data_IF_835718456265
#
_entry.id   IF_835718456265
#
_cell.length_a   1.000
_cell.length_b   1.000
_cell.length_c   1.000
_cell.angle_alpha   90.00
_cell.angle_beta   90.00
_cell.angle_gamma   90.00
#
_symmetry.space_group_name_H-M   'P 1'
#
loop_
_entity.id
_entity.type
_entity.pdbx_description
1 polymer ?
#
# COMPACT_ATOMS: atom_id res chain seq x y z
N UNK A 1 -0.35 -6.61 23.34
CA UNK A 1 1.06 -7.10 22.86
C UNK A 1 0.67 -6.54 21.32
N UNK A 2 0.90 -5.98 21.15
CA UNK A 2 0.99 -5.25 19.19
C UNK A 2 1.50 -6.30 18.91
N UNK A 3 1.14 -7.12 17.89
CA UNK A 3 1.70 -8.29 17.03
C UNK A 3 2.12 -7.30 15.90
N UNK A 4 3.52 -6.93 15.98
CA UNK A 4 4.16 -6.10 15.07
C UNK A 4 4.50 -7.12 13.68
N UNK A 5 3.60 -7.87 13.36
CA UNK A 5 3.12 -8.73 11.89
C UNK A 5 1.71 -8.85 11.40
N UNK A 6 1.32 -7.98 12.22
CA UNK A 6 -0.52 -7.59 12.15
C UNK A 6 -0.42 -6.01 10.27
N UNK A 7 -0.40 -6.71 9.36
CA UNK A 7 -0.60 -5.28 8.51
C UNK A 7 -1.68 -4.60 8.62
N UNK A 8 -2.77 -4.88 9.72
CA UNK A 8 -3.45 -4.26 10.37
C UNK A 8 -3.02 -2.87 10.88
N UNK A 9 -1.63 -2.73 11.24
CA UNK A 9 -0.85 -1.43 12.08
C UNK A 9 -0.53 -0.26 10.79
N UNK A 10 -0.50 -0.74 9.35
CA UNK A 10 -0.22 -0.03 8.65
C UNK A 10 -1.73 0.24 7.97
N UNK A 11 -2.85 -0.03 8.33
CA UNK A 11 -4.08 0.72 8.15
C UNK A 11 -4.19 1.52 9.24
N UNK A 12 -4.02 1.38 10.67
CA UNK A 12 -3.77 2.02 11.62
C UNK A 12 -3.32 3.53 11.33
N UNK A 13 -1.40 2.66 10.89
CA UNK A 13 -0.74 4.37 11.24
C UNK A 13 -1.42 5.00 10.00
N UNK A 14 -1.18 4.77 8.50
CA UNK A 14 -1.89 5.64 7.48
C UNK A 14 -3.47 6.33 8.18
N UNK A 15 -4.38 5.61 8.30
CA UNK A 15 -5.54 5.97 9.27
C UNK A 15 -5.25 7.41 9.57
N UNK A 16 -4.29 7.36 10.51
CA UNK A 16 -3.88 8.26 11.76
C UNK A 16 -3.53 9.19 10.98
N UNK A 17 -2.17 9.22 9.78
CA UNK A 17 -1.82 9.95 9.31
C UNK A 17 -2.70 11.04 8.53
N UNK A 18 -3.23 10.32 8.08
CA UNK A 18 -4.41 11.03 7.03
C UNK A 18 -5.44 11.86 8.00
N UNK A 19 -6.30 11.02 9.34
CA UNK A 19 -6.82 11.98 9.75
C UNK A 19 -6.14 13.23 10.00
N UNK A 20 -5.19 12.83 10.95
CA UNK A 20 -4.08 14.15 11.39
C UNK A 20 -3.59 15.38 10.35
N UNK A 21 -3.95 14.85 9.09
CA UNK A 21 -3.14 15.38 7.92
C UNK A 21 -4.77 16.40 7.37
N UNK A 22 -5.55 15.77 7.39
CA UNK A 22 -7.04 16.27 6.54
C UNK A 22 -7.41 17.00 7.80
N UNK A 23 -7.44 17.10 9.44
CA UNK A 23 -7.69 18.06 10.27
C UNK A 23 -6.54 19.43 10.28
N UNK A 24 -5.31 19.01 9.71
CA UNK A 24 -4.40 20.14 9.83
C UNK A 24 -5.08 21.59 8.81
N UNK A 25 -4.97 20.30 7.73
CA UNK A 25 -5.48 21.42 6.37
C UNK A 25 -6.54 22.04 6.60
N UNK A 26 -7.93 21.55 7.42
CA UNK A 26 -9.29 21.95 7.54
C UNK A 26 -9.07 22.89 7.93
N UNK A 27 -8.49 22.91 9.46
CA UNK A 27 -7.88 23.77 10.59
C UNK A 27 -6.95 25.05 10.10
N UNK A 28 -5.94 24.91 9.63
CA UNK A 28 -4.60 25.71 8.94
C UNK A 28 -4.60 26.25 7.21
N UNK A 29 -5.67 25.68 6.68
CA UNK A 29 -5.21 25.80 5.34
C UNK A 29 -4.09 24.73 4.81
N UNK A 30 -4.18 24.85 3.15
CA UNK A 30 -2.75 24.24 2.59
C UNK A 30 -1.59 24.37 3.42
N UNK A 31 -0.92 23.82 3.99
CA UNK A 31 0.57 23.59 4.97
C UNK A 31 1.51 22.44 4.46
N UNK A 32 2.50 23.23 4.70
CA UNK A 32 3.55 21.94 4.11
C UNK A 32 3.46 20.78 5.57
N UNK A 33 2.88 20.67 6.20
CA UNK A 33 2.34 19.79 7.35
C UNK A 33 1.71 18.47 7.00
N UNK A 34 0.82 19.38 6.37
CA UNK A 34 -0.75 18.89 6.76
C UNK A 34 -0.01 17.91 4.79
N UNK A 35 0.37 18.43 4.29
CA UNK A 35 0.75 18.02 2.56
C UNK A 35 1.76 16.84 3.11
N UNK A 36 2.71 17.08 4.36
CA UNK A 36 3.44 15.92 4.39
C UNK A 36 2.74 14.73 5.25
N UNK A 37 1.71 15.12 5.94
CA UNK A 37 1.16 13.73 6.57
C UNK A 37 0.03 12.91 5.52
N UNK A 38 -0.88 13.78 4.49
CA UNK A 38 -1.09 13.14 3.98
C UNK A 38 -0.49 12.13 2.77
N UNK A 39 0.76 12.84 2.25
CA UNK A 39 2.26 12.24 1.61
C UNK A 39 2.32 10.76 2.53
N UNK A 40 2.43 10.47 3.58
CA UNK A 40 2.67 9.71 4.53
C UNK A 40 2.12 8.83 4.77
N UNK A 41 0.54 9.13 4.89
CA UNK A 41 -0.54 8.04 4.77
C UNK A 41 -0.79 7.28 3.43
N UNK A 42 -0.54 7.65 2.47
CA UNK A 42 -0.84 7.19 1.33
C UNK A 42 -0.05 5.61 1.38
N UNK A 43 1.57 5.21 1.50
CA UNK A 43 2.20 4.14 1.69
C UNK A 43 1.39 3.00 2.17
N UNK A 44 1.12 3.23 3.84
CA UNK A 44 0.87 2.17 4.76
C UNK A 44 -0.69 1.89 4.44
N UNK A 45 -1.57 2.88 3.28
CA UNK A 45 -2.99 2.70 3.68
C UNK A 45 -3.22 1.61 1.85
N UNK A 46 -2.32 2.21 1.28
CA UNK A 46 -2.39 1.20 -0.25
C UNK A 46 -1.27 -0.72 -0.18
N UNK A 47 -0.24 -0.37 0.90
CA UNK A 47 0.12 -1.62 1.46
C UNK A 47 -0.78 -2.51 2.53
N UNK A 48 -1.15 -1.73 3.51
CA UNK A 48 -2.25 -2.61 4.05
C UNK A 48 -3.60 -3.28 3.27
N UNK A 49 -3.71 -2.22 2.49
CA UNK A 49 -5.08 -2.76 1.75
C UNK A 49 -4.59 -4.06 0.79
N UNK A 50 -3.55 -3.96 0.07
CA UNK A 50 -2.99 -4.46 -1.04
C UNK A 50 -2.52 -6.14 -0.87
N UNK A 51 -2.03 -6.08 0.75
CA UNK A 51 -1.89 -7.46 1.46
C UNK A 51 -3.42 -7.85 2.03
N UNK A 52 -4.19 -7.21 2.45
CA UNK A 52 -5.77 -8.01 3.00
C UNK A 52 -6.67 -8.37 1.73
N UNK A 53 -6.26 -7.77 0.13
CA UNK A 53 -6.47 -8.14 -1.06
C UNK A 53 -5.39 -9.27 -1.40
N UNK A 54 -4.34 -9.35 -1.56
CA UNK A 54 -4.26 -11.13 -1.57
C UNK A 54 -3.95 -11.74 -0.63
N UNK A 55 -4.51 -11.99 0.33
CA UNK A 55 -4.45 -12.45 1.30
C UNK A 55 -6.30 -13.34 1.47
N UNK A 56 -7.13 -12.13 1.14
CA UNK A 56 -8.76 -12.80 0.19
C UNK A 56 -8.75 -13.63 -0.92
N UNK A 57 -7.83 -13.40 -1.44
CA UNK A 57 -7.19 -14.21 -2.55
C UNK A 57 -6.52 -15.48 -2.72
N UNK A 58 -5.76 -15.44 -1.66
CA UNK A 58 -5.02 -16.55 -0.87
C UNK A 58 -6.10 -17.54 -0.70
N UNK A 59 -6.71 -17.37 0.66
CA UNK A 59 -8.25 -18.00 1.36
C UNK A 59 -9.17 -18.29 0.24
N UNK A 60 -9.75 -18.08 -0.49
CA UNK A 60 -10.67 -18.51 -1.59
C UNK A 60 -9.69 -19.49 -2.48
N UNK A 61 -8.23 -19.21 -3.15
CA UNK A 61 -7.67 -20.00 -3.71
C UNK A 61 -7.23 -21.63 -3.04
N UNK A 62 -6.85 -21.39 -1.42
CA UNK A 62 -6.93 -22.43 -0.80
C UNK A 62 -7.43 -22.81 0.26
N UNK A 63 -8.75 -22.06 0.36
CA UNK A 63 -9.40 -22.36 1.44
C UNK A 63 -9.38 -22.66 2.58
N UNK A 64 -8.75 -21.51 3.07
CA UNK A 64 -8.18 -20.90 4.23
C UNK A 64 -8.48 -19.69 4.95
N UNK A 65 -8.77 -19.50 5.83
CA UNK A 65 -8.90 -18.38 6.71
C UNK A 65 -8.01 -16.88 6.49
N UNK A 66 -8.69 -15.67 5.54
CA UNK A 66 -7.97 -14.76 5.21
C UNK A 66 -6.90 -13.94 6.26
N UNK A 67 -7.15 -13.93 7.62
CA UNK A 67 -6.02 -13.72 8.83
C UNK A 67 -5.00 -14.52 8.74
N UNK A 68 -5.34 -16.09 8.56
CA UNK A 68 -4.30 -16.91 8.58
C UNK A 68 -3.12 -16.81 7.35
N UNK A 69 -4.10 -16.62 6.20
CA UNK A 69 -3.00 -16.50 4.98
C UNK A 69 -2.34 -14.93 5.35
N UNK A 70 -3.16 -13.98 5.50
CA UNK A 70 -2.67 -12.57 5.58
C UNK A 70 -1.17 -12.72 6.34
N UNK A 71 -1.14 -13.31 7.83
CA UNK A 71 -0.03 -13.27 9.12
C UNK A 71 1.15 -14.22 8.03
N UNK A 72 0.81 -15.61 7.87
CA UNK A 72 1.68 -16.23 7.24
C UNK A 72 2.35 -15.35 6.00
N UNK A 73 1.79 -14.97 5.11
CA UNK A 73 2.43 -14.53 3.74
C UNK A 73 2.94 -13.19 3.77
N UNK A 74 2.43 -12.61 4.86
CA UNK A 74 3.23 -11.12 5.58
C UNK A 74 4.80 -10.51 5.68
N UNK A 75 5.24 -10.46 4.53
CA UNK A 75 6.59 -9.88 4.61
C UNK A 75 6.74 -8.38 4.98
N UNK A 76 7.47 -8.04 6.26
CA UNK A 76 7.38 -6.43 6.57
C UNK A 76 8.23 -5.77 6.00
N UNK A 77 9.69 -6.38 5.32
CA UNK A 77 10.82 -5.94 4.76
C UNK A 77 10.46 -5.49 3.51
N UNK A 78 9.62 -6.55 3.00
CA UNK A 78 9.02 -6.29 1.54
C UNK A 78 7.74 -5.30 1.32
N UNK A 79 7.02 -5.09 2.72
CA UNK A 79 5.99 -4.12 2.68
C UNK A 79 6.69 -2.57 2.72
N UNK A 80 8.02 -2.75 3.41
CA UNK A 80 8.77 -1.36 3.83
C UNK A 80 9.63 -0.57 2.33
N UNK A 81 9.83 -1.97 1.96
CA UNK A 81 10.62 -0.95 0.03
C UNK A 81 9.17 -0.64 -0.29
N UNK A 82 7.93 -1.22 -0.47
CA UNK A 82 7.05 -0.96 -1.14
C UNK A 82 6.19 0.54 -0.49
N UNK A 83 6.16 0.63 0.64
CA UNK A 83 5.76 2.11 1.35
C UNK A 83 6.97 2.95 0.76
N UNK A 84 8.35 2.58 0.93
CA UNK A 84 9.30 3.87 0.56
C UNK A 84 8.85 4.10 -1.33
N UNK A 85 8.89 3.17 -1.46
CA UNK A 85 8.09 3.27 -3.73
C UNK A 85 6.78 4.28 -3.49
N UNK A 86 6.13 4.00 -3.09
CA UNK A 86 4.81 4.99 -2.90
C UNK A 86 5.23 6.29 -2.19
N UNK A 87 6.12 6.57 -1.28
CA UNK A 87 6.60 7.77 -0.54
C UNK A 87 7.14 8.43 -1.77
N UNK A 88 8.20 8.28 -2.13
CA UNK A 88 9.11 8.95 -3.22
C UNK A 88 8.33 9.49 -4.28
N UNK A 89 7.23 8.26 -4.79
CA UNK A 89 6.62 8.63 -5.78
C UNK A 89 5.33 9.83 -5.44
N UNK A 90 4.64 9.65 -4.10
CA UNK A 90 3.28 10.92 -3.82
C UNK A 90 4.07 11.80 -3.36
N UNK A 91 5.66 12.02 -3.23
CA UNK A 91 5.89 13.48 -2.89
C UNK A 91 6.82 13.53 -4.13
N UNK A 92 7.03 13.04 -4.95
CA UNK A 92 7.39 13.75 -6.68
C UNK A 92 6.29 14.11 -7.32
N UNK A 93 5.02 13.15 -7.33
CA UNK A 93 3.72 13.61 -7.56
C UNK A 93 3.86 15.33 -7.29
N UNK A 94 3.94 15.24 -5.78
CA UNK A 94 3.36 17.17 -5.06
C UNK A 94 4.86 18.04 -5.72
N UNK A 95 5.89 17.65 -5.68
CA UNK A 95 6.59 18.63 -6.26
C UNK A 95 6.68 18.90 -7.80
N UNK A 96 6.07 17.91 -8.64
CA UNK A 96 5.74 18.50 -10.08
C UNK A 96 4.64 18.85 -10.16
N UNK A 97 3.67 18.86 -9.50
CA UNK A 97 2.10 19.76 -9.59
C UNK A 97 2.55 20.66 -9.15
N UNK A 98 3.42 21.04 -7.91
CA UNK A 98 3.66 22.77 -7.35
C UNK A 98 4.91 23.08 -8.09
N UNK A 99 5.80 22.70 -8.91
CA UNK A 99 6.43 23.03 -9.51
C UNK A 99 6.15 23.55 -11.08
N UNK A 100 4.54 24.00 -11.26
CA UNK A 100 4.40 24.24 -12.78
C UNK A 100 4.31 23.64 -13.44
N UNK A 101 4.76 22.19 -13.52
CA UNK A 101 4.30 21.42 -14.86
C UNK A 101 2.83 21.18 -14.75
N UNK A 102 2.16 21.51 -15.87
CA UNK A 102 1.01 21.68 -15.89
C UNK A 102 0.71 20.50 -15.85
N UNK A 103 -0.12 19.55 -14.92
CA UNK A 103 -0.24 18.24 -14.91
C UNK A 103 -1.76 18.22 -14.95
N UNK A 104 -2.16 18.76 -16.70
CA UNK A 104 -3.24 19.06 -17.35
C UNK A 104 -3.99 17.58 -17.10
N UNK A 105 -5.46 17.37 -16.67
CA UNK A 105 -5.87 16.19 -17.39
C UNK A 105 -5.82 15.83 -19.14
N UNK A 106 -5.85 16.98 -19.60
CA UNK A 106 -6.00 17.14 -20.92
C UNK A 106 -4.46 15.91 -21.55
N UNK A 107 -3.44 16.17 -20.79
CA UNK A 107 -2.06 15.36 -20.88
C UNK A 107 -1.96 14.16 -20.94
N UNK A 108 -1.97 13.09 -21.73
CA UNK A 108 -1.65 11.52 -21.77
C UNK A 108 -0.46 11.34 -20.86
N UNK A 109 0.70 12.02 -21.06
CA UNK A 109 1.80 11.93 -20.02
C UNK A 109 1.91 11.81 -18.43
N UNK A 110 0.80 12.86 -18.24
CA UNK A 110 0.21 13.24 -16.98
C UNK A 110 -0.43 11.75 -16.24
N UNK A 111 -1.60 11.50 -17.48
CA UNK A 111 -1.76 10.22 -16.93
C UNK A 111 -0.93 9.04 -16.80
N UNK A 112 -0.04 9.19 -17.73
CA UNK A 112 1.62 7.74 -17.29
C UNK A 112 1.70 8.24 -16.08
N UNK A 113 1.99 9.47 -15.72
CA UNK A 113 3.13 9.26 -14.85
C UNK A 113 2.60 9.41 -13.15
N UNK A 114 1.18 9.89 -13.10
CA UNK A 114 0.16 9.35 -12.38
C UNK A 114 -0.23 8.10 -11.88
N UNK A 115 -0.61 6.93 -12.80
CA UNK A 115 -0.96 6.18 -13.01
C UNK A 115 -0.08 4.56 -12.57
N UNK A 116 0.94 4.85 -14.07
CA UNK A 116 2.42 4.21 -14.34
C UNK A 116 2.49 3.50 -12.85
N UNK A 117 3.10 4.62 -12.02
CA UNK A 117 3.61 4.22 -11.02
C UNK A 117 2.52 3.26 -10.25
N UNK A 118 1.47 3.31 -10.19
CA UNK A 118 0.34 2.86 -9.20
C UNK A 118 0.28 1.37 -9.61
N UNK A 119 0.22 1.59 -10.89
CA UNK A 119 0.09 -0.03 -11.49
C UNK A 119 1.33 -1.12 -11.69
N UNK A 120 2.68 -0.38 -11.65
CA UNK A 120 3.68 -0.85 -11.61
C UNK A 120 3.53 -1.39 -9.68
N UNK A 121 3.29 -0.75 -8.97
CA UNK A 121 3.01 -1.35 -7.25
C UNK A 121 2.16 -2.28 -7.37
N UNK A 122 1.23 -1.93 -7.87
CA UNK A 122 -0.04 -3.12 -7.70
C UNK A 122 0.41 -4.39 -8.47
N UNK A 123 1.22 -4.32 -9.94
CA UNK A 123 1.86 -5.54 -10.17
C UNK A 123 2.85 -6.20 -9.61
N UNK A 124 3.39 -5.64 -8.80
CA UNK A 124 4.90 -5.83 -8.33
C UNK A 124 4.31 -6.33 -6.60
N UNK A 125 2.98 -5.46 -5.64
CA UNK A 125 2.88 -6.10 -4.93
C UNK A 125 1.85 -7.29 -4.97
N UNK A 126 1.25 -7.33 -6.12
CA UNK A 126 0.11 -9.09 -6.24
C UNK A 126 1.64 -9.76 -6.68
N UNK A 127 2.59 -9.99 -7.26
CA UNK A 127 3.21 -10.90 -7.47
C UNK A 127 4.14 -11.54 -6.24
N UNK A 128 4.61 -10.49 -5.46
CA UNK A 128 5.38 -10.35 -4.11
C UNK A 128 4.31 -11.36 -3.35
N UNK A 129 3.48 -10.69 -3.32
CA UNK A 129 2.50 -11.99 -1.97
C UNK A 129 1.82 -13.26 -2.67
N UNK A 130 1.48 -13.17 -3.58
CA UNK A 130 1.62 -14.56 -4.56
C UNK A 130 2.80 -15.51 -4.24
N UNK A 131 4.10 -15.11 -4.61
CA UNK A 131 5.19 -15.54 -4.44
C UNK A 131 5.05 -15.76 -3.14
N UNK A 132 4.50 -15.20 -1.81
CA UNK A 132 4.94 -15.12 -0.18
C UNK A 132 4.03 -16.56 -0.14
N UNK A 133 2.16 -16.31 -0.82
CA UNK A 133 1.35 -17.42 -0.40
C UNK A 133 2.04 -18.66 -0.97
N UNK A 134 1.74 -18.62 -2.00
CA UNK A 134 2.59 -19.88 -2.65
C UNK A 134 3.73 -20.95 -2.14
N UNK A 135 4.59 -19.97 -1.25
CA UNK A 135 6.00 -20.86 -0.63
C UNK A 135 5.53 -21.14 0.78
N UNK A 136 4.37 -20.54 1.59
CA UNK A 136 3.53 -20.88 2.93
C UNK A 136 2.54 -21.82 2.54
N UNK A 137 1.93 -21.96 1.52
CA UNK A 137 0.55 -22.92 0.79
C UNK A 137 2.07 -24.62 0.78
N UNK A 138 3.08 -24.45 -0.41
CA UNK A 138 3.85 -25.51 -0.18
C UNK A 138 4.47 -25.63 1.26
N UNK A 139 5.20 -24.75 1.69
CA UNK A 139 5.54 -25.25 3.57
C UNK A 139 4.70 -26.13 4.48
N UNK A 140 3.56 -25.57 4.38
CA UNK A 140 2.19 -25.99 4.82
C UNK A 140 1.23 -27.00 4.46
N UNK A 141 1.70 -27.59 3.45
CA UNK A 141 1.13 -28.59 2.70
C UNK A 141 -0.89 -28.47 2.12
N UNK A 142 -0.84 -27.10 2.03
CA UNK A 142 -1.99 -26.76 1.87
C UNK A 142 -3.00 -27.25 0.45
N UNK A 143 -1.94 -28.01 -0.34
CA UNK A 143 -2.14 -28.91 -1.60
C UNK A 143 -2.48 -30.08 -0.82
N UNK A 144 -3.54 -30.46 -0.20
CA UNK A 144 -3.64 -31.86 0.49
C UNK A 144 -5.26 -31.68 1.09
N UNK A 145 -6.36 -31.98 0.38
CA UNK A 145 -7.84 -32.21 0.91
C UNK A 145 -8.38 -31.26 -0.31
N UNK A 146 -8.26 -32.11 -1.68
CA UNK A 146 -9.95 -32.50 -2.55
C UNK A 146 -9.90 -33.83 -2.27
#
# INVERSE_FOLDING_TARGET
MTNYRSPTILLLIGGVALALGAAMWFLNGENILAWALLIIAVPPIFEGAASRQAAQIGGMVYGRYTDEVERLAYRPLGALLRCCYLLCFAAMAVILGRAGYNISPDNIWTVVIIIGPIVLYIAWAGTSYWKSINLVARQERWSGKS
#
